data_IF_327159716373
#
_entry.id   IF_327159716373
#
_cell.length_a   1.000
_cell.length_b   1.000
_cell.length_c   1.000
_cell.angle_alpha   90.00
_cell.angle_beta   90.00
_cell.angle_gamma   90.00
#
_symmetry.space_group_name_H-M   'P 1'
#
loop_
_entity.id
_entity.type
_entity.pdbx_description
1 polymer ?
#
# COMPACT_ATOMS: atom_id res chain seq x y z
N UNK A 1 59.85 -8.57 -33.02
CA UNK A 1 58.82 -8.27 -33.13
C UNK A 1 58.60 -8.76 -31.83
N UNK A 2 59.05 -7.64 -30.33
CA UNK A 2 59.47 -8.30 -29.23
C UNK A 2 57.47 -7.84 -28.13
N UNK A 3 57.04 -8.65 -27.66
CA UNK A 3 55.91 -8.35 -27.17
C UNK A 3 56.24 -7.24 -26.15
N UNK A 4 55.14 -6.42 -26.12
CA UNK A 4 55.03 -4.96 -25.21
C UNK A 4 55.20 -5.84 -24.08
N UNK A 5 56.16 -5.63 -23.19
CA UNK A 5 55.52 -5.88 -21.22
C UNK A 5 54.13 -5.51 -21.05
N UNK A 6 53.05 -6.11 -20.71
CA UNK A 6 52.24 -5.49 -20.03
C UNK A 6 52.66 -5.22 -18.58
N UNK A 7 53.01 -3.61 -18.74
CA UNK A 7 53.26 -2.92 -17.95
C UNK A 7 52.70 -3.05 -16.64
N UNK A 8 53.56 -3.76 -15.86
CA UNK A 8 53.15 -4.88 -14.18
C UNK A 8 52.55 -3.41 -13.40
N UNK A 9 52.67 -2.07 -13.41
CA UNK A 9 51.66 -1.08 -13.06
C UNK A 9 51.26 -0.11 -14.29
N UNK A 10 50.00 0.07 -14.59
CA UNK A 10 49.64 0.80 -15.11
C UNK A 10 50.14 2.73 -14.77
N UNK A 11 50.99 3.02 -16.04
CA UNK A 11 51.42 4.11 -15.71
C UNK A 11 50.84 5.01 -14.96
N UNK A 12 49.25 5.70 -15.46
CA UNK A 12 48.73 6.73 -14.89
C UNK A 12 48.39 6.23 -13.24
N UNK A 13 48.40 4.87 -12.84
CA UNK A 13 48.45 5.06 -11.44
C UNK A 13 49.71 5.18 -10.61
N UNK A 14 50.94 5.11 -11.19
CA UNK A 14 52.24 5.44 -11.02
C UNK A 14 52.63 7.04 -10.89
N UNK A 15 52.11 7.76 -12.23
CA UNK A 15 52.55 8.56 -12.30
C UNK A 15 51.21 9.61 -11.76
N UNK A 16 49.93 9.86 -11.34
CA UNK A 16 49.07 10.37 -10.66
C UNK A 16 47.95 9.40 -9.93
N UNK A 17 48.72 8.58 -8.77
CA UNK A 17 48.12 8.21 -8.01
C UNK A 17 46.92 8.68 -7.05
N UNK A 18 47.20 10.08 -6.85
CA UNK A 18 45.82 10.04 -6.25
C UNK A 18 44.59 10.77 -7.20
N UNK A 19 44.67 11.34 -8.35
CA UNK A 19 43.52 11.23 -9.10
C UNK A 19 42.77 9.84 -9.76
N UNK A 20 43.53 8.57 -9.57
CA UNK A 20 42.96 7.80 -9.60
C UNK A 20 41.84 7.26 -8.68
N UNK A 21 42.57 7.68 -7.47
CA UNK A 21 41.88 6.95 -6.14
C UNK A 21 40.95 8.07 -5.43
N UNK A 22 41.22 9.41 -5.80
CA UNK A 22 40.01 10.32 -6.12
C UNK A 22 38.60 9.74 -7.31
N UNK A 23 38.72 9.58 -8.21
CA UNK A 23 38.14 9.26 -9.38
C UNK A 23 37.72 7.56 -8.86
N UNK A 24 38.49 6.77 -8.21
CA UNK A 24 37.64 5.29 -7.68
C UNK A 24 36.98 5.94 -6.73
N UNK A 25 37.44 6.60 -5.78
CA UNK A 25 36.17 6.85 -4.62
C UNK A 25 34.93 7.54 -5.27
N UNK A 26 34.97 8.03 -5.75
CA UNK A 26 33.81 9.27 -6.58
C UNK A 26 32.99 8.26 -7.63
N UNK A 27 33.06 7.34 -7.75
CA UNK A 27 32.76 6.28 -8.72
C UNK A 27 31.96 5.36 -7.43
N UNK A 28 33.07 4.97 -6.56
CA UNK A 28 32.53 3.86 -5.83
C UNK A 28 31.99 4.51 -4.81
N UNK A 29 31.55 5.80 -4.77
CA UNK A 29 30.21 6.66 -4.03
C UNK A 29 29.09 6.87 -4.83
N UNK A 30 29.11 7.01 -5.86
CA UNK A 30 27.94 6.84 -6.77
C UNK A 30 27.89 5.96 -6.71
N UNK A 31 28.18 4.35 -6.80
CA UNK A 31 27.66 3.19 -7.05
C UNK A 31 26.72 2.70 -5.97
N UNK A 32 27.62 3.02 -4.69
CA UNK A 32 27.14 2.79 -3.17
C UNK A 32 25.79 3.45 -3.22
N UNK A 33 25.78 4.65 -3.63
CA UNK A 33 24.31 5.29 -3.15
C UNK A 33 23.33 5.13 -4.06
N UNK A 34 23.61 4.94 -5.33
CA UNK A 34 22.72 4.36 -6.41
C UNK A 34 21.88 3.31 -5.92
N UNK A 35 23.04 1.99 -5.72
CA UNK A 35 22.59 0.31 -4.78
C UNK A 35 22.13 1.17 -3.57
N UNK A 36 22.28 1.69 -2.58
CA UNK A 36 21.55 2.06 -1.67
C UNK A 36 19.58 2.23 -1.29
N UNK A 37 20.03 3.47 -3.09
CA UNK A 37 18.86 3.87 -3.00
C UNK A 37 17.60 3.05 -3.74
N UNK A 38 18.63 2.08 -4.79
CA UNK A 38 17.48 1.48 -5.20
C UNK A 38 16.99 -0.03 -4.11
N UNK A 39 17.63 -0.14 -2.88
CA UNK A 39 17.70 -1.08 -2.54
C UNK A 39 16.59 -0.65 -1.35
N UNK A 40 16.26 0.98 -0.99
CA UNK A 40 15.40 1.59 -0.04
C UNK A 40 14.22 1.76 -0.96
N UNK A 41 14.32 2.01 -2.16
CA UNK A 41 13.06 1.98 -3.35
C UNK A 41 12.31 0.51 -3.44
N UNK A 42 13.03 -0.14 -2.95
CA UNK A 42 12.38 -1.94 -3.18
C UNK A 42 11.61 -1.86 -2.27
N UNK A 43 12.35 -1.50 -0.62
CA UNK A 43 11.26 -1.96 0.87
C UNK A 43 10.51 -0.75 0.79
N UNK A 44 10.59 0.26 0.45
CA UNK A 44 9.25 0.50 0.47
C UNK A 44 8.56 0.28 -0.33
N UNK A 45 9.04 0.20 -1.20
CA UNK A 45 7.57 -0.64 -2.06
C UNK A 45 7.37 -1.29 -1.82
N UNK A 46 7.47 -2.67 -0.58
CA UNK A 46 7.23 -3.78 -0.17
C UNK A 46 6.74 -3.38 1.16
N UNK A 47 7.24 -2.29 1.88
CA UNK A 47 6.37 -1.75 2.68
C UNK A 47 4.83 -2.05 3.12
N UNK A 48 4.93 -0.82 1.35
CA UNK A 48 3.23 0.04 1.07
C UNK A 48 2.40 -0.87 0.36
N UNK A 49 3.13 -1.69 -0.29
CA UNK A 49 2.37 -2.94 -0.84
C UNK A 49 1.56 -3.79 0.17
N UNK A 50 2.19 -4.41 1.14
CA UNK A 50 1.67 -5.05 2.45
C UNK A 50 0.93 -3.85 3.52
N UNK A 51 1.26 -2.77 3.51
CA UNK A 51 -0.13 -1.87 3.92
C UNK A 51 -1.33 -2.02 3.48
N UNK A 52 -1.01 -1.41 2.19
CA UNK A 52 -2.17 -1.92 0.92
C UNK A 52 -3.16 -3.05 1.23
N UNK A 53 -2.35 -3.86 1.17
CA UNK A 53 -3.08 -5.17 1.15
C UNK A 53 -3.56 -5.75 2.46
N UNK A 54 -3.06 -5.30 4.06
CA UNK A 54 -3.70 -5.02 4.89
C UNK A 54 -5.14 -4.62 4.87
N UNK A 55 -5.23 -3.14 4.73
CA UNK A 55 -6.38 -1.86 4.61
C UNK A 55 -7.19 -3.08 3.83
N UNK A 56 -6.91 -3.23 2.91
CA UNK A 56 -8.03 -3.65 1.76
C UNK A 56 -8.57 -4.84 2.22
N UNK A 57 -7.77 -6.88 2.35
CA UNK A 57 -8.03 -7.18 3.19
C UNK A 57 -8.83 -7.16 4.23
N UNK A 58 -8.82 -6.48 5.13
CA UNK A 58 -9.50 -5.60 6.59
C UNK A 58 -10.92 -5.50 6.00
N UNK A 59 -10.75 -4.62 4.53
CA UNK A 59 -12.40 -3.77 4.37
C UNK A 59 -13.03 -5.15 4.07
N UNK A 60 -12.34 -5.75 2.97
CA UNK A 60 -13.02 -7.32 2.60
C UNK A 60 -13.74 -7.86 3.66
N UNK A 61 -12.87 -8.40 4.93
CA UNK A 61 -13.53 -9.21 5.83
C UNK A 61 -14.40 -8.63 6.33
N UNK A 62 -14.78 -6.98 6.73
CA UNK A 62 -15.84 -6.59 7.33
C UNK A 62 -16.83 -6.52 6.20
N UNK A 63 -16.91 -6.18 5.32
CA UNK A 63 -18.14 -6.58 4.41
C UNK A 63 -18.81 -7.58 4.46
N UNK A 64 -17.74 -8.94 4.36
CA UNK A 64 -18.09 -10.12 4.20
C UNK A 64 -19.05 -10.53 5.66
N UNK A 65 -17.98 -9.90 6.79
CA UNK A 65 -19.07 -10.10 7.94
C UNK A 65 -20.26 -9.49 8.35
N UNK A 66 -20.51 -8.43 7.96
CA UNK A 66 -21.71 -7.47 7.94
C UNK A 66 -22.93 -8.48 6.68
N UNK A 67 -22.28 -8.67 5.40
CA UNK A 67 -23.35 -9.49 4.61
C UNK A 67 -23.82 -10.69 5.61
N UNK A 68 -22.91 -11.65 6.21
CA UNK A 68 -23.58 -12.83 7.05
C UNK A 68 -24.54 -12.66 7.98
N UNK A 69 -24.48 -11.19 8.92
CA UNK A 69 -25.05 -10.21 9.99
C UNK A 69 -26.45 -10.04 9.28
N UNK A 70 -26.65 -9.65 7.55
CA UNK A 70 -27.68 -9.45 7.50
C UNK A 70 -28.44 -10.83 6.97
N UNK A 71 -27.75 -11.97 6.39
CA UNK A 71 -28.03 -12.85 5.88
C UNK A 71 -28.64 -13.61 7.42
N UNK A 72 -28.03 -13.51 8.46
CA UNK A 72 -28.35 -13.94 10.06
C UNK A 72 -30.45 -13.35 10.33
N UNK A 73 -29.76 -12.63 10.11
CA UNK A 73 -31.34 -11.32 10.68
C UNK A 73 -32.09 -11.72 9.55
N UNK A 74 -32.43 -11.82 8.08
CA UNK A 74 -33.00 -11.98 7.23
C UNK A 74 -34.30 -13.34 7.54
N UNK A 75 -35.46 -12.25 7.57
CA UNK A 75 -37.04 -13.48 7.74
C UNK A 75 -36.89 -13.90 5.88
N UNK A 76 -37.00 -14.75 5.30
CA UNK A 76 -37.33 -15.48 4.02
C UNK A 76 -38.80 -14.23 3.43
N UNK A 77 -39.32 -14.19 4.26
CA UNK A 77 -41.10 -13.55 3.75
C UNK A 77 -40.72 -12.22 4.14
N UNK A 78 -40.21 -11.50 4.35
CA UNK A 78 -39.81 -9.90 4.70
C UNK A 78 -39.18 -9.04 3.93
N UNK A 79 -39.70 -8.22 3.09
CA UNK A 79 -37.97 -7.27 2.58
C UNK A 79 -37.76 -6.47 3.80
N UNK A 80 -37.78 -6.45 4.59
CA UNK A 80 -37.07 -5.88 6.04
C UNK A 80 -36.66 -6.02 6.58
N UNK A 81 -35.57 -5.73 7.13
CA UNK A 81 -34.26 -6.09 8.38
C UNK A 81 -35.33 -5.23 9.67
N UNK A 82 -34.71 -5.48 10.86
CA UNK A 82 -34.48 -4.92 12.12
C UNK A 82 -33.00 -4.67 12.45
N UNK A 83 -32.24 -3.71 12.16
CA UNK A 83 -31.16 -3.26 13.13
C UNK A 83 -31.18 -2.72 13.90
N UNK A 84 -30.46 -2.74 15.38
CA UNK A 84 -30.74 -1.78 16.34
C UNK A 84 -31.94 -1.34 16.53
N UNK A 85 -32.90 -2.07 16.71
CA UNK A 85 -34.73 -1.40 16.93
C UNK A 85 -35.02 -0.32 15.57
N UNK A 86 -34.30 -0.69 14.47
CA UNK A 86 -34.87 0.74 13.65
C UNK A 86 -34.84 -0.71 12.14
N UNK A 87 -35.94 -0.08 11.61
CA UNK A 87 -36.29 -0.80 10.51
C UNK A 87 -36.09 -0.18 9.21
N UNK A 88 -35.33 -1.80 8.38
CA UNK A 88 -34.78 -0.84 7.34
C UNK A 88 -34.56 -1.65 6.41
N UNK A 89 -34.68 -1.31 4.78
CA UNK A 89 -35.01 -1.75 3.84
C UNK A 89 -33.99 -3.20 3.17
N UNK A 90 -33.90 -3.95 3.29
CA UNK A 90 -33.07 -5.65 3.24
C UNK A 90 -32.45 -4.59 1.95
N UNK A 91 -33.27 -4.89 0.28
CA UNK A 91 -32.67 -4.48 -1.50
C UNK A 91 -32.04 -3.48 -0.64
N UNK A 92 -32.14 -2.34 -0.17
CA UNK A 92 -31.17 -0.76 -0.13
C UNK A 92 -29.56 -1.21 0.22
N UNK A 93 -29.74 -1.96 1.49
CA UNK A 93 -28.37 -2.31 2.32
C UNK A 93 -27.42 -3.43 1.08
N UNK A 94 -28.59 -4.14 0.90
CA UNK A 94 -27.88 -5.46 -0.06
C UNK A 94 -26.97 -4.70 -0.98
N UNK A 95 -27.64 -3.42 -1.71
CA UNK A 95 -27.01 -2.96 -2.94
C UNK A 95 -25.63 -1.85 -2.64
N UNK A 96 -26.03 -1.83 -1.11
CA UNK A 96 -24.69 -0.85 -0.75
C UNK A 96 -23.71 -1.83 -0.40
N UNK A 97 -23.91 -3.16 0.15
CA UNK A 97 -22.66 -4.21 0.28
C UNK A 97 -22.41 -4.43 -1.20
N UNK A 98 -23.14 -4.64 -2.11
CA UNK A 98 -22.96 -5.13 -3.36
C UNK A 98 -21.89 -3.63 -3.68
N UNK A 99 -22.35 -2.75 -4.24
CA UNK A 99 -21.63 -1.48 -4.39
C UNK A 99 -19.82 -1.57 -3.58
N UNK A 100 -19.55 -1.61 -2.12
CA UNK A 100 -18.55 -2.05 -1.48
C UNK A 100 -17.98 -3.07 -2.08
N UNK A 101 -18.57 -4.33 -2.81
CA UNK A 101 -17.79 -5.42 -2.67
C UNK A 101 -17.08 -4.96 -4.13
N UNK A 102 -17.99 -4.81 -5.44
CA UNK A 102 -17.19 -4.13 -6.60
C UNK A 102 -16.09 -3.01 -6.71
N UNK A 103 -16.48 -2.06 -5.99
CA UNK A 103 -14.84 -1.61 -5.18
C UNK A 103 -14.04 -1.49 -4.58
N UNK A 104 -13.98 -2.99 -3.82
CA UNK A 104 -13.07 -3.33 -3.14
C UNK A 104 -12.42 -4.65 -4.46
N UNK A 105 -13.41 -5.33 -4.95
CA UNK A 105 -12.94 -6.47 -6.06
C UNK A 105 -11.94 -5.87 -7.40
N UNK A 106 -11.91 -4.52 -7.61
CA UNK A 106 -11.13 -3.67 -8.63
C UNK A 106 -9.67 -3.97 -8.00
N UNK A 107 -9.35 -4.46 -6.81
CA UNK A 107 -7.85 -4.14 -6.61
C UNK A 107 -7.22 -5.85 -6.83
N UNK A 108 -7.75 -6.96 -6.80
CA UNK A 108 -8.03 -8.21 -6.89
C UNK A 108 -8.07 -8.42 -8.24
N UNK A 109 -6.94 -9.63 -8.87
CA UNK A 109 -7.28 -10.04 -9.92
C UNK A 109 -8.34 -11.67 -10.24
N UNK A 110 -8.67 -11.72 -11.27
CA UNK A 110 -9.23 -13.12 -11.18
C UNK A 110 -8.96 -14.28 -10.22
N UNK A 111 -7.55 -14.21 -9.73
CA UNK A 111 -7.10 -15.13 -8.50
C UNK A 111 -6.71 -14.35 -7.42
N UNK A 112 -7.47 -13.84 -7.15
CA UNK A 112 -7.55 -12.76 -5.90
C UNK A 112 -6.49 -12.08 -5.54
N UNK A 113 -5.31 -11.97 -6.17
CA UNK A 113 -4.54 -11.02 -5.87
C UNK A 113 -3.95 -9.53 -6.13
N UNK A 114 -3.73 -8.94 -4.76
CA UNK A 114 -4.05 -7.67 -5.05
C UNK A 114 -2.79 -7.16 -6.36
N UNK A 115 -3.76 -6.38 -7.38
CA UNK A 115 -2.89 -6.19 -8.50
C UNK A 115 -2.28 -4.37 -7.88
N UNK A 116 -1.38 -4.35 -7.25
CA UNK A 116 -0.53 -2.82 -6.81
C UNK A 116 0.19 -2.62 -8.23
N UNK A 117 0.13 -1.97 -8.86
CA UNK A 117 1.54 -1.43 -9.58
C UNK A 117 2.19 0.31 -9.33
N UNK A 118 2.94 0.22 -8.95
CA UNK A 118 3.40 1.39 -8.47
C UNK A 118 3.55 3.01 -9.99
N UNK A 119 2.97 2.63 -10.32
CA UNK A 119 2.29 4.04 -11.47
C UNK A 119 1.51 5.05 -10.06
N UNK A 120 1.78 6.15 -10.73
CA UNK A 120 1.74 7.50 -10.02
C UNK A 120 0.01 7.39 -10.18
N UNK A 121 -0.64 7.29 -11.33
CA UNK A 121 -1.89 7.72 -12.00
C UNK A 121 -2.31 6.57 -10.32
N UNK A 122 -2.12 5.10 -10.93
CA UNK A 122 -2.83 3.61 -10.16
C UNK A 122 -2.75 3.77 -8.75
N UNK A 123 -1.55 4.86 -8.20
CA UNK A 123 -1.35 4.88 -6.57
C UNK A 123 -2.41 5.86 -6.19
N UNK A 124 -2.35 6.96 -6.92
CA UNK A 124 -3.88 8.13 -6.60
C UNK A 124 -5.51 7.48 -6.78
N UNK A 125 -5.26 6.56 -7.64
CA UNK A 125 -6.48 5.98 -8.01
C UNK A 125 -6.92 4.84 -6.49
N UNK A 126 -6.08 4.20 -6.14
CA UNK A 126 -5.81 3.44 -4.85
C UNK A 126 -6.50 4.05 -3.88
N UNK A 127 -5.77 5.37 -3.57
CA UNK A 127 -5.84 6.20 -2.58
C UNK A 127 -7.52 6.83 -2.26
N UNK A 128 -7.78 7.06 -3.65
CA UNK A 128 -9.33 7.52 -3.99
C UNK A 128 -10.26 6.58 -3.82
N UNK A 129 -10.23 5.46 -4.44
CA UNK A 129 -10.89 3.86 -3.90
C UNK A 129 -11.03 3.42 -2.67
N UNK A 130 -9.79 3.31 -1.59
CA UNK A 130 -9.55 2.90 -0.58
C UNK A 130 -10.13 4.09 0.36
N UNK A 131 -10.18 5.30 0.07
CA UNK A 131 -10.82 6.64 0.87
C UNK A 131 -12.78 6.42 0.85
N UNK A 132 -12.93 5.81 -0.26
CA UNK A 132 -14.11 5.99 -0.20
C UNK A 132 -14.50 4.67 -0.46
N UNK A 133 -14.16 3.58 0.17
CA UNK A 133 -14.84 2.46 0.62
C UNK A 133 -14.81 2.15 1.44
N UNK A 134 -13.49 3.13 2.59
CA UNK A 134 -13.08 3.00 3.81
C UNK A 134 -14.49 4.04 4.50
N UNK A 135 -14.70 4.94 4.09
CA UNK A 135 -16.08 5.87 4.66
C UNK A 135 -17.49 4.71 4.68
N UNK A 136 -17.51 4.74 3.57
CA UNK A 136 -18.61 3.67 3.61
C UNK A 136 -18.66 2.17 4.17
N UNK A 137 -17.50 1.54 4.74
CA UNK A 137 -18.19 0.47 5.23
C UNK A 137 -17.73 1.06 7.13
N UNK A 138 -17.44 2.46 7.13
CA UNK A 138 -17.62 2.82 8.32
C UNK A 138 -19.04 3.35 8.73
N UNK A 139 -19.83 4.00 7.59
CA UNK A 139 -20.89 4.21 7.88
C UNK A 139 -21.98 3.12 8.03
N UNK A 140 -21.82 1.98 7.63
CA UNK A 140 -22.52 0.58 7.52
C UNK A 140 -21.97 -0.02 8.86
N UNK A 141 -20.74 0.04 9.43
CA UNK A 141 -20.70 -0.19 11.05
C UNK A 141 -21.73 0.32 11.53
N UNK A 142 -21.52 1.85 11.69
CA UNK A 142 -22.26 2.50 12.41
C UNK A 142 -23.54 2.38 12.62
N UNK A 143 -24.20 2.21 11.45
CA UNK A 143 -25.85 1.62 10.43
C UNK A 143 -26.33 0.57 11.60
N UNK A 144 -24.71 -0.67 11.87
CA UNK A 144 -25.31 -1.85 12.73
C UNK A 144 -24.56 -2.39 13.83
N UNK A 145 -24.31 -0.81 15.01
CA UNK A 145 -23.47 -0.77 16.05
C UNK A 145 -22.04 -1.45 15.98
N UNK A 146 -21.73 -1.71 15.28
CA UNK A 146 -20.19 -1.65 14.87
C UNK A 146 -19.16 -1.10 15.01
N UNK A 147 -19.30 0.07 15.36
CA UNK A 147 -18.23 1.14 15.39
C UNK A 147 -17.13 0.50 16.26
N UNK A 148 -17.41 0.15 17.13
CA UNK A 148 -15.87 0.09 18.23
C UNK A 148 -15.08 -1.43 17.61
N UNK A 149 -15.63 -2.38 17.02
CA UNK A 149 -15.02 -3.36 16.23
C UNK A 149 -14.24 -2.69 15.08
N UNK A 150 -15.18 -1.61 14.19
CA UNK A 150 -14.36 -1.36 13.09
C UNK A 150 -13.02 -0.36 13.58
N UNK A 151 -13.19 0.33 14.84
CA UNK A 151 -11.80 1.06 15.21
C UNK A 151 -10.98 0.20 15.61
N UNK A 152 -11.35 -0.78 16.60
CA UNK A 152 -10.02 -1.79 16.49
C UNK A 152 -9.02 -2.89 15.59
N UNK A 153 -10.36 -2.94 14.65
CA UNK A 153 -9.33 -3.29 13.42
C UNK A 153 -8.65 -2.54 12.61
N UNK A 154 -9.62 -1.30 12.64
CA UNK A 154 -8.25 -0.41 12.01
C UNK A 154 -6.90 -0.01 12.69
N UNK A 155 -7.32 0.19 14.14
CA UNK A 155 -6.15 0.08 14.86
C UNK A 155 -5.17 -0.83 14.95
N UNK A 156 -5.63 -2.45 14.53
CA UNK A 156 -4.66 -3.31 14.24
C UNK A 156 -4.24 -3.61 13.25
N UNK A 157 -4.81 -2.96 11.89
CA UNK A 157 -3.97 -2.66 10.67
C UNK A 157 -2.95 -1.72 11.09
N UNK A 158 -3.32 -0.65 11.63
CA UNK A 158 -1.89 0.63 12.14
C UNK A 158 -1.00 0.18 12.73
N UNK A 159 -1.12 -0.91 13.78
CA UNK A 159 0.18 -1.59 14.54
C UNK A 159 0.77 -2.84 13.70
N UNK A 160 0.05 -3.60 13.07
CA UNK A 160 0.87 -4.53 12.03
C UNK A 160 1.61 -3.48 10.90
N UNK A 161 0.80 -2.71 10.29
CA UNK A 161 1.31 -2.00 8.88
C UNK A 161 1.94 -0.92 9.18
N UNK A 162 2.35 -0.30 10.52
CA UNK A 162 2.53 1.12 11.04
C UNK A 162 1.70 2.17 9.92
N UNK A 163 2.24 3.22 10.22
CA UNK A 163 1.41 4.42 9.48
C UNK A 163 1.94 4.15 7.93
N UNK A 164 1.39 4.71 7.37
CA UNK A 164 1.21 4.70 5.77
C UNK A 164 2.25 6.19 5.90
N UNK A 165 3.57 5.99 4.74
CA UNK A 165 4.17 7.04 4.80
C UNK A 165 3.09 7.92 3.42
N UNK A 166 2.64 8.87 3.81
CA UNK A 166 1.92 9.91 3.01
C UNK A 166 2.99 10.31 2.28
N UNK A 167 2.96 11.03 1.61
CA UNK A 167 3.70 11.87 0.28
C UNK A 167 4.34 13.28 1.24
N UNK A 168 4.06 12.84 2.74
CA UNK A 168 5.01 14.24 3.60
C UNK A 168 6.70 13.83 3.63
N UNK A 169 7.16 13.25 2.21
CA UNK A 169 8.98 13.35 1.93
C UNK A 169 8.35 14.86 1.94
N UNK A 170 8.66 15.67 2.93
CA UNK A 170 9.17 17.03 3.27
C UNK A 170 10.46 16.71 2.18
N UNK A 171 10.61 17.51 1.81
CA UNK A 171 11.85 18.08 0.55
C UNK A 171 12.57 17.99 1.62
N UNK A 172 13.63 17.53 1.77
CA UNK A 172 15.25 17.92 2.49
C UNK A 172 15.79 19.16 1.79
N UNK A 173 14.75 20.06 0.73
CA UNK A 173 15.28 21.22 0.77
C UNK A 173 16.01 21.68 1.83
N UNK A 174 16.55 21.37 2.41
CA UNK A 174 18.13 22.04 3.49
C UNK A 174 18.93 22.19 2.48
N UNK A 175 19.43 23.16 1.52
CA UNK A 175 20.11 24.16 1.29
C UNK A 175 21.77 23.53 1.17
N UNK A 176 22.38 23.23 -0.37
CA UNK A 176 23.77 23.77 -0.17
C UNK A 176 24.07 24.90 -0.20
N UNK A 177 24.44 25.40 1.16
CA UNK A 177 25.68 26.47 1.16
C UNK A 177 26.21 26.19 3.02
#
# INVERSE_FOLDING_TARGET
MIPESSSLFDDKTLLEPEEVFYQQGFREGQSKVTKADHLEGKQLGIQTGFQRLLIVGALKQIVKFLQLQIDQKRDPVSSEIFIHGKQRSYDKISRQLEEIRKMLNVFFDGNERLNVRNTSQEVDQFEKLVKRSRAKVRSLCSMFGYTDLYSQIESNCQIVGGQLPTADVKGADTDTW
#
